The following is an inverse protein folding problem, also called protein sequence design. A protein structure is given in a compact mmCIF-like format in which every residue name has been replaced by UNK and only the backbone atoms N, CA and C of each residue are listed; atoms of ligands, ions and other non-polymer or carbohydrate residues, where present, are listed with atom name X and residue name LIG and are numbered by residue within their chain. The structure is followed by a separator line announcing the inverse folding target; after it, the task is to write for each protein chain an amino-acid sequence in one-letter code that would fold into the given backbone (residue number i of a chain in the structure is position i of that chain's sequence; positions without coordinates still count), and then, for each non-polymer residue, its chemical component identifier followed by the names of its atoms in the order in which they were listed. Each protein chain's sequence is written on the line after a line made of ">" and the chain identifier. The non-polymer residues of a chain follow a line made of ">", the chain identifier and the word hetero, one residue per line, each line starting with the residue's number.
data_IF_415963578905
#
_entry.id   IF_415963578905
#
_cell.length_a   1.000
_cell.length_b   1.000
_cell.length_c   1.000
_cell.angle_alpha   90.00
_cell.angle_beta   90.00
_cell.angle_gamma   90.00
#
_symmetry.space_group_name_H-M   'P 1'
#
loop_
_entity.id
_entity.type
_entity.pdbx_description
1 polymer ?
#
# COMPACT_ATOMS: atom_id res chain seq x y z
N UNK A 1 -34.31 4.85 16.78
CA UNK A 1 -32.80 4.74 16.62
C UNK A 1 -32.35 3.60 16.40
N UNK A 2 -32.91 2.78 16.50
CA UNK A 2 -32.26 1.49 15.75
C UNK A 2 -32.14 1.14 13.67
N UNK A 3 -33.00 1.88 13.37
CA UNK A 3 -33.52 1.94 11.82
C UNK A 3 -32.13 2.73 11.47
N UNK A 4 -31.90 3.72 11.98
CA UNK A 4 -30.76 4.86 11.05
C UNK A 4 -28.92 3.97 11.34
N UNK A 5 -29.23 3.01 12.05
CA UNK A 5 -27.44 2.42 12.24
C UNK A 5 -28.05 1.23 11.27
N UNK A 6 -28.84 0.89 10.94
CA UNK A 6 -29.03 -0.30 9.87
C UNK A 6 -29.29 0.08 8.82
N UNK A 7 -28.96 1.44 8.57
CA UNK A 7 -29.28 2.44 7.01
C UNK A 7 -27.44 2.85 6.89
N UNK A 8 -27.20 3.17 7.82
CA UNK A 8 -25.03 3.16 8.16
C UNK A 8 -24.68 2.42 7.63
N UNK A 9 -24.74 1.13 8.30
CA UNK A 9 -24.60 -0.66 7.76
C UNK A 9 -24.54 -0.59 6.45
N UNK A 10 -26.10 -0.59 5.92
CA UNK A 10 -25.86 -0.61 4.81
C UNK A 10 -24.82 0.30 3.79
N UNK A 11 -25.08 1.08 3.55
CA UNK A 11 -24.29 2.33 3.02
C UNK A 11 -22.63 2.05 3.24
N UNK A 12 -22.08 1.16 4.44
CA UNK A 12 -20.76 0.89 4.30
C UNK A 12 -20.34 -0.15 3.45
N UNK A 13 -21.41 -1.02 4.09
CA UNK A 13 -21.30 -2.50 2.89
C UNK A 13 -21.77 -2.28 1.58
N UNK A 14 -22.26 -1.38 1.40
CA UNK A 14 -22.77 -0.97 -0.39
C UNK A 14 -21.07 -0.41 -0.98
N UNK A 15 -20.68 0.60 -0.30
CA UNK A 15 -19.47 1.34 -0.57
C UNK A 15 -17.97 0.25 -0.75
N UNK A 16 -18.19 -0.56 0.18
CA UNK A 16 -16.65 -0.94 0.60
C UNK A 16 -16.79 -2.50 -0.54
N UNK A 17 -17.83 -2.79 -0.78
CA UNK A 17 -18.12 -3.96 -2.07
C UNK A 17 -18.09 -3.21 -3.16
N UNK A 18 -18.04 -2.09 -3.59
CA UNK A 18 -18.12 -1.11 -4.58
C UNK A 18 -16.59 -0.92 -5.37
N UNK A 19 -15.84 -0.42 -3.93
CA UNK A 19 -14.31 -0.49 -4.21
C UNK A 19 -13.98 -2.06 -4.14
N UNK A 20 -13.99 -3.41 -3.15
CA UNK A 20 -13.32 -3.96 -3.92
C UNK A 20 -13.62 -4.58 -5.50
N UNK A 21 -14.79 -4.53 -6.39
CA UNK A 21 -15.02 -4.83 -7.68
C UNK A 21 -14.32 -3.98 -8.26
N UNK A 22 -13.92 -2.82 -7.84
CA UNK A 22 -13.16 -1.97 -8.90
C UNK A 22 -11.55 -1.88 -8.89
N UNK A 23 -11.27 -2.68 -7.96
CA UNK A 23 -9.74 -2.69 -7.72
C UNK A 23 -9.34 -4.23 -7.96
N UNK A 24 -9.46 -3.79 -9.48
CA UNK A 24 -8.39 -5.18 -10.55
C UNK A 24 -7.79 -4.39 -10.93
N UNK A 25 -6.43 -4.48 -11.32
CA UNK A 25 -5.70 -3.70 -12.52
C UNK A 25 -4.58 -4.85 -13.27
N UNK A 26 -4.52 -4.70 -14.28
CA UNK A 26 -3.45 -5.96 -15.14
C UNK A 26 -2.05 -5.32 -14.83
N UNK A 27 -1.69 -6.69 -14.94
CA UNK A 27 0.03 -6.03 -14.38
C UNK A 27 0.67 -6.26 -15.51
N UNK A 28 1.08 -4.94 -16.38
CA UNK A 28 1.71 -5.10 -17.27
C UNK A 28 2.76 -5.67 -17.34
N UNK A 29 3.56 -6.30 -16.30
CA UNK A 29 4.91 -7.26 -16.61
C UNK A 29 4.35 -8.51 -16.73
N UNK A 30 3.41 -9.22 -16.42
CA UNK A 30 2.78 -10.45 -16.55
C UNK A 30 1.91 -10.31 -17.04
N UNK A 31 1.30 -9.31 -17.34
CA UNK A 31 -0.20 -9.80 -18.03
C UNK A 31 -1.74 -9.89 -17.05
N UNK A 32 -1.12 -10.92 -16.03
CA UNK A 32 -2.25 -11.33 -15.59
C UNK A 32 -3.06 -9.69 -14.59
N UNK A 33 -4.48 -10.55 -14.66
CA UNK A 33 -5.16 -9.74 -13.53
C UNK A 33 -5.06 -9.85 -12.25
N UNK A 34 -4.63 -9.15 -11.82
CA UNK A 34 -4.15 -9.17 -10.07
C UNK A 34 -4.66 -8.05 -9.46
N UNK A 35 -5.33 -8.48 -8.48
CA UNK A 35 -6.22 -7.55 -7.35
C UNK A 35 -4.63 -6.50 -6.43
N UNK A 36 -3.89 -5.60 -6.94
CA UNK A 36 -3.28 -5.28 -6.07
C UNK A 36 -3.93 -4.03 -5.34
N UNK A 37 -3.54 -4.15 -4.02
CA UNK A 37 -4.37 -3.80 -2.83
C UNK A 37 -3.46 -2.19 -3.13
N UNK A 38 -2.69 -1.89 -3.52
CA UNK A 38 -1.82 -0.26 -3.80
C UNK A 38 -1.64 0.18 -5.44
N UNK A 39 -1.60 1.10 -5.98
CA UNK A 39 -1.05 1.57 -6.88
C UNK A 39 0.35 1.67 -6.99
N UNK A 40 0.92 1.48 -7.84
CA UNK A 40 2.80 2.17 -8.25
C UNK A 40 2.67 3.09 -7.21
N UNK A 41 2.06 4.08 -7.88
CA UNK A 41 2.28 5.38 -6.93
C UNK A 41 2.20 5.57 -5.86
N UNK A 42 1.16 4.90 -5.21
CA UNK A 42 0.60 4.74 -3.43
C UNK A 42 1.68 4.00 -2.74
N UNK A 43 2.33 2.72 -3.31
CA UNK A 43 3.55 2.27 -2.66
C UNK A 43 4.89 3.08 -2.72
N UNK A 44 5.24 3.58 -4.04
CA UNK A 44 6.40 4.57 -4.08
C UNK A 44 5.66 5.68 -2.62
N UNK A 45 4.81 6.46 -2.74
CA UNK A 45 4.81 7.25 -1.70
C UNK A 45 5.15 6.69 -0.17
N UNK A 46 4.19 5.59 -0.01
CA UNK A 46 3.79 4.82 1.22
C UNK A 46 5.55 4.26 1.44
N UNK A 47 6.44 4.07 0.67
CA UNK A 47 8.18 3.85 0.95
C UNK A 47 8.97 4.92 1.25
N UNK A 48 8.41 6.01 0.47
CA UNK A 48 9.17 7.34 0.87
C UNK A 48 8.56 7.67 2.03
N UNK A 49 7.61 7.65 2.88
CA UNK A 49 7.19 7.75 4.20
C UNK A 49 7.52 6.94 5.11
N UNK A 50 7.72 5.90 4.64
CA UNK A 50 8.15 4.99 6.05
C UNK A 50 9.70 5.09 6.08
N UNK A 51 10.28 5.36 4.73
CA UNK A 51 12.23 5.17 4.52
C UNK A 51 12.77 5.63 6.05
N UNK A 52 12.32 6.66 6.49
CA UNK A 52 12.53 6.94 7.55
C UNK A 52 12.73 6.24 8.97
N UNK A 53 11.51 5.68 9.15
CA UNK A 53 11.49 5.19 10.40
C UNK A 53 11.95 3.74 10.17
N UNK A 54 12.25 3.02 8.84
CA UNK A 54 12.73 2.05 8.58
C UNK A 54 14.33 1.81 8.87
N UNK A 55 15.34 3.09 8.17
CA UNK A 55 16.17 3.52 8.33
C UNK A 55 16.67 3.53 10.77
N UNK A 56 15.57 4.41 11.02
CA UNK A 56 15.30 4.58 12.38
C UNK A 56 15.43 2.99 13.41
N UNK A 57 14.92 2.27 12.69
CA UNK A 57 14.59 1.18 13.56
C UNK A 57 15.37 -0.07 13.24
N UNK A 58 16.43 -0.13 12.08
CA UNK A 58 16.97 -1.18 11.34
C UNK A 58 18.79 -0.69 11.08
N UNK A 59 18.83 0.24 11.89
CA UNK A 59 20.34 0.57 11.92
C UNK A 59 20.96 1.83 11.06
N UNK A 60 19.94 2.29 10.15
CA UNK A 60 19.92 3.12 9.25
C UNK A 60 21.01 2.86 8.37
N UNK A 61 21.91 3.80 7.74
CA UNK A 61 22.88 3.68 6.90
C UNK A 61 23.98 3.49 7.57
N UNK A 62 24.68 2.72 7.03
CA UNK A 62 26.09 1.98 7.63
C UNK A 62 27.07 2.55 7.27
N UNK A 63 27.93 3.37 8.53
CA UNK A 63 29.24 4.48 8.57
C UNK A 63 30.40 4.42 7.39
N UNK A 64 30.40 3.14 7.14
CA UNK A 64 31.68 2.62 6.50
C UNK A 64 30.80 2.79 4.36
N UNK A 65 31.90 4.00 3.85
CA UNK A 65 31.60 4.15 2.84
C UNK A 65 32.11 2.51 1.81
N UNK A 66 33.21 2.60 1.90
CA UNK A 66 33.66 1.17 1.52
C UNK A 66 32.69 -0.10 1.21
N UNK A 67 31.98 0.05 2.61
CA UNK A 67 30.71 -1.32 2.70
C UNK A 67 30.02 -0.74 1.61
N UNK A 68 29.33 0.38 1.89
CA UNK A 68 27.73 0.77 1.65
C UNK A 68 28.17 0.82 -0.17
N UNK A 69 29.58 0.90 -0.96
CA UNK A 69 29.99 1.50 -2.32
C UNK A 69 29.54 -0.61 -2.94
N UNK A 70 30.07 -1.42 -1.89
CA UNK A 70 30.13 -2.56 -1.93
C UNK A 70 28.30 -3.52 -1.73
N UNK A 71 27.58 -2.58 -1.91
CA UNK A 71 26.37 -3.23 -1.47
C UNK A 71 25.28 -2.36 -2.40
N UNK A 72 25.83 -1.30 -3.10
CA UNK A 72 25.36 -0.52 -4.25
C UNK A 72 25.79 -0.96 -5.92
#
# INVERSE_FOLDING_TARGET
>A
MRSSRLLIAVVIALIGGLFYFCNTQENPVTGEKQRVALSTEQEIALGLQTAPQMAAEFGGLHPDPVVQDYVE
#
